data_IF_540692498202
#
_entry.id   IF_540692498202
#
_cell.length_a   1.000
_cell.length_b   1.000
_cell.length_c   1.000
_cell.angle_alpha   90.00
_cell.angle_beta   90.00
_cell.angle_gamma   90.00
#
_symmetry.space_group_name_H-M   'P 1'
#
loop_
_entity.id
_entity.type
_entity.pdbx_description
1 polymer ?
2 water ?
#
# COMPACT_ATOMS: atom_id res chain seq x y z
N UNK A 1 38.86 28.19 -16.27
CA UNK A 1 38.79 26.78 -15.88
C UNK A 1 39.15 26.64 -14.39
N UNK A 2 39.31 25.39 -13.93
CA UNK A 2 39.56 25.01 -12.53
C UNK A 2 38.34 25.25 -11.64
N UNK A 3 37.67 26.39 -11.84
CA UNK A 3 36.38 26.64 -11.22
C UNK A 3 35.25 26.29 -12.18
N UNK A 4 35.52 26.38 -13.49
CA UNK A 4 34.60 25.82 -14.47
C UNK A 4 34.55 24.32 -14.40
N UNK A 5 35.66 23.66 -14.04
CA UNK A 5 35.66 22.20 -13.95
C UNK A 5 34.77 21.73 -12.81
N UNK A 6 34.92 22.32 -11.62
CA UNK A 6 34.07 21.99 -10.48
C UNK A 6 32.61 22.25 -10.78
N UNK A 7 32.30 23.39 -11.42
CA UNK A 7 30.92 23.71 -11.78
C UNK A 7 30.35 22.66 -12.73
N UNK A 8 31.19 22.02 -13.54
CA UNK A 8 30.70 21.01 -14.48
C UNK A 8 30.38 19.71 -13.77
N UNK A 9 31.18 19.33 -12.78
CA UNK A 9 30.85 18.18 -11.95
C UNK A 9 29.54 18.43 -11.19
N UNK A 10 29.35 19.66 -10.69
CA UNK A 10 28.13 20.01 -9.97
C UNK A 10 26.92 19.92 -10.89
N UNK A 11 27.06 20.42 -12.11
CA UNK A 11 25.98 20.28 -13.06
C UNK A 11 25.69 18.82 -13.34
N UNK A 12 26.74 17.98 -13.34
CA UNK A 12 26.56 16.55 -13.60
C UNK A 12 25.79 15.88 -12.47
N UNK A 13 26.19 16.15 -11.21
CA UNK A 13 25.51 15.59 -10.05
C UNK A 13 24.04 16.00 -10.03
N UNK A 14 23.75 17.25 -10.39
CA UNK A 14 22.37 17.74 -10.39
C UNK A 14 21.52 17.08 -11.46
N UNK A 15 22.05 16.93 -12.68
CA UNK A 15 21.23 16.30 -13.70
C UNK A 15 21.10 14.79 -13.51
N UNK A 16 22.06 14.15 -12.86
CA UNK A 16 21.86 12.75 -12.46
C UNK A 16 20.75 12.65 -11.42
N UNK A 17 20.83 13.49 -10.38
CA UNK A 17 19.74 13.66 -9.42
C UNK A 17 18.40 13.80 -10.13
N UNK A 18 18.26 14.84 -10.97
CA UNK A 18 16.98 15.17 -11.61
C UNK A 18 16.44 13.98 -12.41
N UNK A 19 17.32 13.29 -13.15
CA UNK A 19 16.87 12.19 -14.00
C UNK A 19 16.43 11.00 -13.17
N UNK A 20 17.15 10.70 -12.08
CA UNK A 20 16.73 9.64 -11.17
C UNK A 20 15.34 9.94 -10.62
N UNK A 21 15.15 11.17 -10.12
CA UNK A 21 13.88 11.52 -9.50
C UNK A 21 12.75 11.46 -10.53
N UNK A 22 12.98 11.98 -11.74
CA UNK A 22 11.98 11.86 -12.79
C UNK A 22 11.65 10.41 -13.10
N UNK A 23 12.65 9.54 -13.07
CA UNK A 23 12.37 8.13 -13.28
C UNK A 23 11.51 7.55 -12.16
N UNK A 24 11.77 7.96 -10.90
CA UNK A 24 10.98 7.46 -9.78
C UNK A 24 9.51 7.87 -9.87
N UNK A 25 9.25 9.12 -10.27
CA UNK A 25 7.89 9.63 -10.40
C UNK A 25 7.05 8.75 -11.30
N UNK A 26 7.58 8.38 -12.47
CA UNK A 26 6.80 7.58 -13.40
C UNK A 26 6.74 6.12 -12.97
N UNK A 27 7.69 5.68 -12.16
CA UNK A 27 7.52 4.38 -11.51
C UNK A 27 6.38 4.43 -10.51
N UNK A 28 6.27 5.53 -9.76
CA UNK A 28 5.15 5.67 -8.84
C UNK A 28 3.84 5.86 -9.61
N UNK A 29 3.90 6.57 -10.74
CA UNK A 29 2.68 6.73 -11.54
C UNK A 29 2.24 5.40 -12.14
N UNK A 30 3.18 4.64 -12.71
CA UNK A 30 2.91 3.28 -13.15
C UNK A 30 2.19 2.48 -12.08
N UNK A 31 2.84 2.29 -10.93
CA UNK A 31 2.30 1.48 -9.85
C UNK A 31 0.90 1.94 -9.44
N UNK A 32 0.78 3.21 -9.05
CA UNK A 32 -0.47 3.68 -8.45
C UNK A 32 -1.64 3.58 -9.42
N UNK A 33 -1.44 3.92 -10.69
CA UNK A 33 -2.55 3.83 -11.64
C UNK A 33 -2.95 2.37 -11.86
N UNK A 34 -1.98 1.47 -11.93
CA UNK A 34 -2.26 0.04 -11.99
C UNK A 34 -2.92 -0.48 -10.71
N UNK A 35 -2.87 0.26 -9.61
CA UNK A 35 -3.48 -0.28 -8.39
C UNK A 35 -4.99 -0.29 -8.47
N UNK A 36 -5.57 0.58 -9.28
CA UNK A 36 -7.02 0.78 -9.30
C UNK A 36 -7.75 -0.46 -9.76
N UNK A 37 -7.27 -1.12 -10.82
CA UNK A 37 -7.97 -2.29 -11.32
C UNK A 37 -7.89 -3.43 -10.32
N UNK A 38 -6.80 -3.48 -9.54
CA UNK A 38 -6.68 -4.51 -8.52
C UNK A 38 -7.59 -4.23 -7.33
N UNK A 39 -7.66 -2.98 -6.88
CA UNK A 39 -8.57 -2.67 -5.77
C UNK A 39 -10.00 -3.00 -6.14
N UNK A 40 -10.41 -2.69 -7.37
CA UNK A 40 -11.76 -3.03 -7.81
C UNK A 40 -11.97 -4.53 -7.83
N UNK A 41 -10.94 -5.28 -8.26
CA UNK A 41 -11.07 -6.73 -8.33
C UNK A 41 -11.24 -7.34 -6.94
N UNK A 42 -10.52 -6.84 -5.93
CA UNK A 42 -10.71 -7.37 -4.58
C UNK A 42 -12.10 -7.04 -4.05
N UNK A 43 -12.50 -5.78 -4.19
CA UNK A 43 -13.82 -5.34 -3.76
C UNK A 43 -14.90 -6.23 -4.35
N UNK A 44 -14.85 -6.47 -5.66
CA UNK A 44 -15.79 -7.37 -6.32
C UNK A 44 -15.75 -8.75 -5.68
N UNK A 45 -14.56 -9.35 -5.58
CA UNK A 45 -14.49 -10.73 -5.10
C UNK A 45 -14.99 -10.83 -3.67
N UNK A 46 -14.77 -9.81 -2.85
CA UNK A 46 -15.27 -9.85 -1.47
C UNK A 46 -16.80 -9.79 -1.42
N UNK A 47 -17.41 -8.98 -2.29
CA UNK A 47 -18.87 -8.89 -2.34
C UNK A 47 -19.47 -10.21 -2.79
N UNK A 48 -18.86 -10.82 -3.79
CA UNK A 48 -19.34 -12.07 -4.35
C UNK A 48 -19.28 -13.18 -3.31
N UNK A 49 -18.15 -13.26 -2.60
CA UNK A 49 -18.01 -14.19 -1.50
C UNK A 49 -19.11 -13.97 -0.46
N UNK A 50 -19.37 -12.70 -0.11
CA UNK A 50 -20.49 -12.38 0.80
C UNK A 50 -21.84 -12.79 0.19
N UNK A 51 -22.03 -12.61 -1.12
CA UNK A 51 -23.29 -13.00 -1.73
C UNK A 51 -23.42 -14.52 -1.81
N UNK A 52 -22.38 -15.21 -2.24
CA UNK A 52 -22.44 -16.67 -2.23
C UNK A 52 -22.69 -17.20 -0.82
N UNK A 53 -22.07 -16.59 0.19
CA UNK A 53 -22.31 -17.01 1.56
C UNK A 53 -23.79 -16.90 1.88
N UNK A 54 -24.44 -15.86 1.37
CA UNK A 54 -25.86 -15.66 1.62
C UNK A 54 -26.70 -16.73 0.93
N UNK A 55 -26.31 -17.13 -0.29
CA UNK A 55 -27.01 -18.20 -0.97
C UNK A 55 -26.78 -19.53 -0.26
N UNK A 56 -25.56 -19.76 0.23
CA UNK A 56 -25.25 -20.97 0.98
C UNK A 56 -26.19 -21.12 2.16
N UNK A 57 -26.29 -20.09 2.99
CA UNK A 57 -27.11 -20.13 4.19
C UNK A 57 -28.54 -20.52 3.88
N UNK A 58 -29.20 -19.77 2.98
CA UNK A 58 -30.58 -20.05 2.62
C UNK A 58 -30.77 -21.50 2.18
N UNK A 59 -29.90 -21.98 1.30
CA UNK A 59 -30.08 -23.33 0.76
C UNK A 59 -29.82 -24.41 1.81
N UNK A 60 -28.76 -24.25 2.61
CA UNK A 60 -28.50 -25.25 3.65
C UNK A 60 -29.61 -25.25 4.70
N UNK A 61 -30.12 -24.07 5.08
CA UNK A 61 -31.28 -24.02 5.96
C UNK A 61 -32.47 -24.72 5.35
N UNK A 62 -32.65 -24.62 4.03
CA UNK A 62 -33.75 -25.35 3.39
C UNK A 62 -33.55 -26.85 3.55
N UNK A 63 -32.32 -27.30 3.42
CA UNK A 63 -32.01 -28.72 3.57
C UNK A 63 -32.40 -29.19 4.97
N UNK A 64 -33.69 -29.09 5.29
CA UNK A 64 -34.28 -29.65 6.52
C UNK A 64 -35.12 -30.84 6.11
N UNK A 65 -34.65 -32.03 6.48
CA UNK A 65 -35.49 -33.22 6.55
C UNK A 65 -35.52 -33.76 7.97
N UNK A 66 -35.19 -32.91 8.93
CA UNK A 66 -35.24 -33.24 10.35
C UNK A 66 -36.59 -32.84 10.94
N UNK B 3 -28.59 -33.40 17.89
CA UNK B 3 -29.75 -32.99 17.12
C UNK B 3 -29.68 -31.53 16.73
N UNK B 4 -30.75 -30.79 16.94
CA UNK B 4 -30.69 -29.36 16.59
C UNK B 4 -29.98 -28.49 17.67
N UNK B 5 -29.31 -29.05 18.67
CA UNK B 5 -28.38 -28.25 19.46
C UNK B 5 -27.12 -27.92 18.65
N UNK B 6 -26.53 -28.94 18.02
CA UNK B 6 -25.41 -28.68 17.13
C UNK B 6 -25.83 -27.82 15.94
N UNK B 7 -27.03 -28.07 15.42
CA UNK B 7 -27.56 -27.24 14.33
C UNK B 7 -27.78 -25.81 14.81
N UNK B 8 -28.22 -25.64 16.06
CA UNK B 8 -28.37 -24.30 16.63
C UNK B 8 -27.07 -23.51 16.56
N UNK B 9 -25.96 -24.14 16.95
CA UNK B 9 -24.69 -23.43 17.07
C UNK B 9 -24.03 -23.28 15.70
N UNK B 10 -24.26 -24.20 14.78
CA UNK B 10 -23.85 -23.98 13.40
C UNK B 10 -24.54 -22.75 12.83
N UNK B 11 -25.83 -22.60 13.07
CA UNK B 11 -26.54 -21.40 12.61
C UNK B 11 -25.96 -20.15 13.24
N UNK B 12 -25.69 -20.20 14.54
CA UNK B 12 -25.16 -19.04 15.26
C UNK B 12 -23.78 -18.67 14.73
N UNK B 13 -22.88 -19.65 14.64
CA UNK B 13 -21.52 -19.38 14.17
C UNK B 13 -21.53 -18.82 12.75
N UNK B 14 -22.41 -19.34 11.88
CA UNK B 14 -22.44 -18.84 10.51
C UNK B 14 -22.85 -17.37 10.49
N UNK B 15 -23.85 -17.01 11.30
CA UNK B 15 -24.40 -15.66 11.26
C UNK B 15 -23.42 -14.65 11.82
N UNK B 16 -22.64 -15.07 12.81
CA UNK B 16 -21.57 -14.23 13.34
C UNK B 16 -20.46 -14.07 12.31
N UNK B 17 -20.17 -15.13 11.55
CA UNK B 17 -19.19 -15.06 10.47
C UNK B 17 -19.64 -14.11 9.37
N UNK B 18 -20.93 -14.13 9.05
CA UNK B 18 -21.47 -13.28 8.00
C UNK B 18 -21.31 -11.82 8.35
N UNK B 19 -21.54 -11.47 9.61
CA UNK B 19 -21.32 -10.07 9.98
C UNK B 19 -19.82 -9.73 10.02
N UNK B 20 -18.96 -10.69 10.38
CA UNK B 20 -17.51 -10.45 10.38
C UNK B 20 -16.95 -10.23 8.97
N UNK B 21 -17.46 -10.96 7.98
CA UNK B 21 -17.14 -10.60 6.59
C UNK B 21 -17.67 -9.22 6.25
N UNK B 22 -18.84 -8.85 6.80
CA UNK B 22 -19.39 -7.53 6.50
C UNK B 22 -18.47 -6.42 7.00
N UNK B 23 -18.01 -6.54 8.24
CA UNK B 23 -17.04 -5.59 8.77
C UNK B 23 -15.74 -5.65 7.99
N UNK B 24 -15.30 -6.85 7.61
CA UNK B 24 -14.12 -6.99 6.78
C UNK B 24 -14.22 -6.10 5.56
N UNK B 25 -15.37 -6.15 4.88
CA UNK B 25 -15.59 -5.39 3.65
C UNK B 25 -15.55 -3.88 3.91
N UNK B 26 -16.14 -3.44 5.02
CA UNK B 26 -16.07 -2.01 5.32
C UNK B 26 -14.66 -1.56 5.64
N UNK B 27 -13.85 -2.45 6.25
CA UNK B 27 -12.47 -2.12 6.62
C UNK B 27 -11.54 -2.09 5.42
N UNK B 28 -11.87 -2.82 4.36
CA UNK B 28 -11.07 -2.79 3.15
C UNK B 28 -11.36 -1.51 2.36
N UNK B 29 -12.65 -1.18 2.18
CA UNK B 29 -13.02 0.05 1.49
C UNK B 29 -12.40 1.27 2.16
N UNK B 30 -12.39 1.30 3.50
CA UNK B 30 -11.84 2.43 4.21
C UNK B 30 -10.32 2.49 4.08
N UNK B 31 -9.66 1.34 4.24
CA UNK B 31 -8.20 1.29 4.07
C UNK B 31 -7.79 1.73 2.66
N UNK B 32 -8.46 1.20 1.63
CA UNK B 32 -8.17 1.60 0.26
C UNK B 32 -8.18 3.11 0.15
N UNK B 33 -9.26 3.70 0.68
CA UNK B 33 -9.49 5.13 0.54
C UNK B 33 -8.43 5.96 1.26
N UNK B 34 -8.06 5.55 2.48
CA UNK B 34 -7.00 6.24 3.19
C UNK B 34 -5.65 6.08 2.50
N UNK B 35 -5.41 4.93 1.88
CA UNK B 35 -4.19 4.78 1.08
C UNK B 35 -4.13 5.85 0.00
N UNK B 36 -5.21 5.97 -0.78
CA UNK B 36 -5.33 7.00 -1.80
C UNK B 36 -5.05 8.38 -1.24
N UNK B 37 -5.58 8.68 -0.05
CA UNK B 37 -5.41 10.03 0.48
C UNK B 37 -3.98 10.28 0.96
N UNK B 38 -3.35 9.27 1.58
CA UNK B 38 -1.95 9.42 1.98
C UNK B 38 -1.04 9.57 0.77
N UNK B 39 -1.28 8.81 -0.30
CA UNK B 39 -0.49 8.98 -1.52
C UNK B 39 -0.56 10.42 -2.01
N UNK B 40 -1.76 11.01 -1.96
CA UNK B 40 -1.98 12.33 -2.55
C UNK B 40 -1.41 13.44 -1.70
N UNK B 41 -1.56 13.34 -0.37
CA UNK B 41 -0.92 14.31 0.50
C UNK B 41 0.60 14.18 0.45
N UNK B 42 1.10 12.95 0.31
CA UNK B 42 2.54 12.77 0.29
C UNK B 42 3.15 13.32 -1.00
N UNK B 43 2.47 13.11 -2.13
CA UNK B 43 2.91 13.73 -3.38
C UNK B 43 2.96 15.24 -3.25
N UNK B 44 1.88 15.83 -2.72
CA UNK B 44 1.81 17.28 -2.55
C UNK B 44 2.94 17.78 -1.67
N UNK B 45 3.21 17.11 -0.55
CA UNK B 45 4.20 17.65 0.38
C UNK B 45 5.62 17.52 -0.14
N UNK B 46 5.92 16.43 -0.85
CA UNK B 46 7.25 16.32 -1.44
C UNK B 46 7.44 17.32 -2.56
N UNK B 47 6.39 17.53 -3.37
CA UNK B 47 6.44 18.55 -4.42
C UNK B 47 6.68 19.94 -3.85
N UNK B 48 6.08 20.28 -2.70
CA UNK B 48 6.34 21.59 -2.13
C UNK B 48 7.80 21.73 -1.73
N UNK B 49 8.40 20.63 -1.25
CA UNK B 49 9.82 20.64 -0.90
C UNK B 49 10.68 20.78 -2.16
N UNK B 50 10.33 20.06 -3.22
CA UNK B 50 11.11 20.17 -4.47
C UNK B 50 10.99 21.59 -5.03
N UNK B 51 9.78 22.17 -4.98
CA UNK B 51 9.56 23.52 -5.48
C UNK B 51 10.43 24.52 -4.73
N UNK B 52 10.63 24.33 -3.43
CA UNK B 52 11.53 25.20 -2.70
C UNK B 52 12.99 24.87 -3.00
N UNK B 53 13.31 23.61 -3.26
CA UNK B 53 14.62 23.22 -3.73
C UNK B 53 15.03 24.01 -4.97
N UNK B 54 14.10 24.15 -5.92
CA UNK B 54 14.41 24.79 -7.19
C UNK B 54 14.60 26.30 -7.02
N UNK B 55 13.83 26.91 -6.14
CA UNK B 55 14.07 28.30 -5.76
C UNK B 55 15.48 28.48 -5.22
N UNK B 56 15.99 27.50 -4.48
CA UNK B 56 17.32 27.61 -3.90
C UNK B 56 18.41 27.35 -4.94
N UNK B 57 18.11 26.52 -5.94
CA UNK B 57 19.04 26.32 -7.05
C UNK B 57 19.28 27.63 -7.78
N UNK B 58 18.21 28.22 -8.35
CA UNK B 58 18.33 29.52 -9.02
C UNK B 58 18.99 30.54 -8.11
N UNK B 59 18.59 30.58 -6.84
CA UNK B 59 19.25 31.46 -5.88
C UNK B 59 20.75 31.18 -5.81
N UNK B 60 21.14 29.90 -5.76
CA UNK B 60 22.55 29.57 -5.57
C UNK B 60 23.35 29.58 -6.87
N UNK B 61 22.68 29.57 -8.02
CA UNK B 61 23.38 29.74 -9.29
C UNK B 61 23.54 31.21 -9.63
N UNK B 62 22.58 32.04 -9.20
CA UNK B 62 22.77 33.49 -9.30
C UNK B 62 23.94 33.94 -8.46
N UNK B 63 24.19 33.26 -7.35
CA UNK B 63 25.19 33.70 -6.39
C UNK B 63 26.57 33.12 -6.67
N UNK B 64 26.67 32.00 -7.40
CA UNK B 64 27.96 31.40 -7.67
C UNK B 64 28.81 32.35 -8.53
N UNK B 65 28.21 32.93 -9.54
CA UNK B 65 28.94 33.82 -10.45
C UNK B 65 28.67 35.28 -10.16
N UNK B 66 28.47 35.62 -8.89
CA UNK B 66 28.42 37.00 -8.43
C UNK B 66 29.68 37.40 -7.69
N UNK B 67 30.14 36.55 -6.76
CA UNK B 67 31.38 36.70 -6.01
C UNK B 67 31.62 38.14 -5.52
N UNK C 1 -27.16 -41.71 9.57
CA UNK C 1 -28.19 -40.82 9.03
C UNK C 1 -27.68 -40.01 7.83
N UNK C 2 -28.52 -39.88 6.80
CA UNK C 2 -28.21 -38.97 5.70
C UNK C 2 -28.05 -37.55 6.21
N UNK C 3 -28.93 -37.14 7.13
CA UNK C 3 -28.78 -35.83 7.74
C UNK C 3 -27.57 -35.73 8.64
N UNK C 4 -27.24 -36.79 9.38
CA UNK C 4 -26.10 -36.66 10.26
C UNK C 4 -24.77 -36.76 9.52
N UNK C 5 -24.75 -37.28 8.29
CA UNK C 5 -23.54 -37.18 7.49
C UNK C 5 -23.35 -35.77 6.93
N UNK C 6 -24.44 -35.14 6.48
CA UNK C 6 -24.37 -33.76 6.01
C UNK C 6 -24.03 -32.79 7.13
N UNK C 7 -24.60 -33.01 8.33
CA UNK C 7 -24.26 -32.19 9.48
C UNK C 7 -22.75 -32.22 9.76
N UNK C 8 -22.13 -33.40 9.68
CA UNK C 8 -20.69 -33.47 9.89
C UNK C 8 -19.94 -32.74 8.78
N UNK C 9 -20.44 -32.78 7.54
CA UNK C 9 -19.75 -32.08 6.46
C UNK C 9 -19.92 -30.57 6.63
N UNK C 10 -21.09 -30.13 7.09
CA UNK C 10 -21.28 -28.70 7.27
C UNK C 10 -20.41 -28.16 8.40
N UNK C 11 -20.23 -28.96 9.46
CA UNK C 11 -19.40 -28.47 10.56
C UNK C 11 -17.92 -28.46 10.20
N UNK C 12 -17.46 -29.42 9.40
CA UNK C 12 -16.10 -29.38 8.88
C UNK C 12 -15.87 -28.15 8.01
N UNK C 13 -16.86 -27.82 7.18
CA UNK C 13 -16.76 -26.69 6.27
C UNK C 13 -16.85 -25.36 7.01
N UNK C 14 -17.65 -25.32 8.08
CA UNK C 14 -17.70 -24.11 8.89
C UNK C 14 -16.33 -23.78 9.49
N UNK C 15 -15.60 -24.81 9.95
CA UNK C 15 -14.24 -24.60 10.43
C UNK C 15 -13.33 -24.04 9.33
N UNK C 16 -13.42 -24.57 8.11
CA UNK C 16 -12.59 -24.07 7.01
C UNK C 16 -12.91 -22.61 6.68
N UNK C 17 -14.20 -22.24 6.70
CA UNK C 17 -14.57 -20.83 6.47
C UNK C 17 -14.05 -19.92 7.58
N UNK C 18 -14.15 -20.35 8.84
CA UNK C 18 -13.60 -19.56 9.95
C UNK C 18 -12.10 -19.37 9.79
N UNK C 19 -11.40 -20.41 9.35
CA UNK C 19 -10.00 -20.28 8.99
C UNK C 19 -9.79 -19.28 7.85
N UNK C 20 -10.61 -19.39 6.81
CA UNK C 20 -10.51 -18.44 5.69
C UNK C 20 -10.68 -17.00 6.18
N UNK C 21 -11.68 -16.77 7.04
CA UNK C 21 -11.90 -15.43 7.58
C UNK C 21 -10.67 -14.90 8.33
N UNK C 22 -9.99 -15.76 9.09
CA UNK C 22 -8.86 -15.29 9.88
C UNK C 22 -7.65 -14.97 9.01
N UNK C 23 -7.46 -15.72 7.92
CA UNK C 23 -6.44 -15.34 6.96
C UNK C 23 -6.77 -14.01 6.29
N UNK C 24 -8.04 -13.80 5.93
CA UNK C 24 -8.45 -12.51 5.38
C UNK C 24 -8.25 -11.39 6.39
N UNK C 25 -8.51 -11.66 7.66
CA UNK C 25 -8.32 -10.64 8.68
C UNK C 25 -6.85 -10.32 8.88
N UNK C 26 -6.01 -11.34 8.81
CA UNK C 26 -4.57 -11.12 8.90
C UNK C 26 -4.01 -10.43 7.65
N UNK C 27 -4.64 -10.63 6.48
CA UNK C 27 -4.23 -9.92 5.27
C UNK C 27 -4.50 -8.42 5.38
N UNK C 28 -5.68 -8.04 5.85
CA UNK C 28 -6.04 -6.65 6.03
C UNK C 28 -5.18 -6.00 7.12
N UNK C 29 -4.91 -6.73 8.21
CA UNK C 29 -4.01 -6.19 9.24
C UNK C 29 -2.62 -5.91 8.69
N UNK C 30 -2.15 -6.71 7.74
CA UNK C 30 -0.82 -6.51 7.17
C UNK C 30 -0.77 -5.33 6.22
N UNK C 31 -1.86 -5.09 5.47
CA UNK C 31 -1.97 -3.84 4.70
C UNK C 31 -1.88 -2.63 5.63
N UNK C 32 -2.60 -2.67 6.76
CA UNK C 32 -2.50 -1.60 7.75
C UNK C 32 -1.06 -1.43 8.24
N UNK C 33 -0.36 -2.54 8.48
CA UNK C 33 1.01 -2.44 9.00
C UNK C 33 1.97 -1.89 7.95
N UNK C 34 1.96 -2.45 6.73
CA UNK C 34 2.84 -1.94 5.68
C UNK C 34 2.60 -0.44 5.45
N UNK C 35 1.34 -0.01 5.49
CA UNK C 35 1.00 1.39 5.21
C UNK C 35 1.53 2.33 6.29
N UNK C 36 1.22 2.05 7.56
CA UNK C 36 1.69 2.92 8.64
C UNK C 36 3.22 2.96 8.70
N UNK C 37 3.86 1.83 8.44
CA UNK C 37 5.31 1.83 8.32
C UNK C 37 5.79 2.82 7.26
N UNK C 38 5.22 2.77 6.04
CA UNK C 38 5.64 3.69 4.99
C UNK C 38 5.38 5.13 5.40
N UNK C 39 4.26 5.39 6.08
CA UNK C 39 3.99 6.75 6.57
C UNK C 39 5.08 7.21 7.54
N UNK C 40 5.64 6.30 8.33
CA UNK C 40 6.70 6.70 9.25
C UNK C 40 7.99 6.98 8.49
N UNK C 41 8.39 6.10 7.58
CA UNK C 41 9.54 6.33 6.74
C UNK C 41 9.42 7.61 5.93
N UNK C 42 8.27 7.80 5.27
CA UNK C 42 8.13 8.96 4.38
C UNK C 42 8.18 10.25 5.18
N UNK C 43 7.64 10.22 6.40
CA UNK C 43 7.74 11.36 7.31
C UNK C 43 9.19 11.74 7.56
N UNK C 44 10.05 10.74 7.73
CA UNK C 44 11.47 11.01 7.95
C UNK C 44 12.13 11.56 6.68
N UNK C 45 11.88 10.93 5.53
CA UNK C 45 12.46 11.39 4.26
C UNK C 45 12.06 12.84 3.97
N UNK C 46 10.79 13.19 4.18
CA UNK C 46 10.32 14.55 3.96
C UNK C 46 11.07 15.55 4.83
N UNK C 47 11.24 15.22 6.12
CA UNK C 47 11.99 16.09 7.03
C UNK C 47 13.42 16.27 6.55
N UNK C 48 14.06 15.19 6.09
CA UNK C 48 15.41 15.32 5.55
C UNK C 48 15.44 16.25 4.35
N UNK C 49 14.37 16.23 3.54
CA UNK C 49 14.30 17.10 2.36
C UNK C 49 14.18 18.56 2.75
N UNK C 50 13.21 18.87 3.62
CA UNK C 50 12.93 20.26 3.99
C UNK C 50 14.14 20.90 4.63
N UNK C 51 14.83 20.17 5.50
CA UNK C 51 15.85 20.73 6.38
C UNK C 51 17.18 20.88 5.66
N UNK C 52 17.48 19.99 4.71
CA UNK C 52 18.62 20.20 3.84
C UNK C 52 18.34 21.31 2.82
N UNK C 53 17.07 21.46 2.41
CA UNK C 53 16.69 22.62 1.62
C UNK C 53 16.98 23.92 2.38
N UNK C 54 16.56 23.98 3.65
CA UNK C 54 16.62 25.21 4.43
C UNK C 54 18.06 25.69 4.60
N UNK C 55 18.97 24.73 4.71
CA UNK C 55 20.38 24.95 5.03
C UNK C 55 21.20 25.28 3.78
N UNK C 56 20.94 24.60 2.65
CA UNK C 56 21.53 25.07 1.40
C UNK C 56 21.10 26.51 1.14
N UNK C 57 19.89 26.87 1.53
CA UNK C 57 19.42 28.25 1.37
C UNK C 57 20.33 29.23 2.09
N UNK C 58 20.62 28.96 3.37
CA UNK C 58 21.43 29.88 4.13
C UNK C 58 22.90 29.83 3.71
N UNK C 59 23.36 28.66 3.26
CA UNK C 59 24.73 28.54 2.76
C UNK C 59 24.97 29.46 1.57
N UNK C 60 24.01 29.52 0.65
CA UNK C 60 24.06 30.52 -0.40
C UNK C 60 23.45 31.83 0.09
N UNK C 61 23.68 32.88 -0.69
CA UNK C 61 23.20 34.23 -0.41
C UNK C 61 23.68 34.77 0.94
N UNK C 62 24.62 34.09 1.59
CA UNK C 62 25.25 34.59 2.82
C UNK C 62 26.61 33.92 2.94
N UNK C 63 27.65 34.63 2.52
CA UNK C 63 29.00 34.09 2.41
C UNK C 63 29.87 34.44 3.62
N UNK D 3 39.79 30.86 -4.73
CA UNK D 3 38.72 31.83 -4.97
C UNK D 3 37.52 31.62 -4.08
N UNK D 4 36.36 31.31 -4.67
CA UNK D 4 35.17 30.97 -3.90
C UNK D 4 34.82 29.51 -4.12
N UNK D 5 34.94 28.72 -3.04
CA UNK D 5 34.65 27.30 -3.03
C UNK D 5 33.26 27.00 -2.48
N UNK D 6 32.31 27.93 -2.64
CA UNK D 6 30.91 27.60 -2.46
C UNK D 6 30.54 26.36 -3.26
N UNK D 7 31.19 26.18 -4.42
CA UNK D 7 30.94 25.04 -5.28
C UNK D 7 31.29 23.74 -4.59
N UNK D 8 32.41 23.71 -3.86
CA UNK D 8 32.79 22.49 -3.14
C UNK D 8 31.82 22.19 -2.01
N UNK D 9 31.23 23.22 -1.40
CA UNK D 9 30.15 22.99 -0.43
C UNK D 9 28.94 22.38 -1.12
N UNK D 10 28.51 23.01 -2.22
CA UNK D 10 27.37 22.52 -2.99
C UNK D 10 27.58 21.08 -3.44
N UNK D 11 28.77 20.78 -3.98
CA UNK D 11 29.11 19.39 -4.30
C UNK D 11 28.89 18.47 -3.11
N UNK D 12 29.25 18.91 -1.91
CA UNK D 12 29.03 18.07 -0.74
C UNK D 12 27.54 17.89 -0.47
N UNK D 13 26.78 18.97 -0.60
CA UNK D 13 25.35 18.88 -0.31
C UNK D 13 24.63 18.01 -1.33
N UNK D 14 25.07 18.05 -2.60
CA UNK D 14 24.38 17.24 -3.59
C UNK D 14 24.65 15.76 -3.37
N UNK D 15 25.81 15.41 -2.84
CA UNK D 15 26.07 14.01 -2.54
C UNK D 15 25.20 13.54 -1.38
N UNK D 16 24.94 14.41 -0.40
CA UNK D 16 23.99 14.09 0.66
C UNK D 16 22.58 13.94 0.11
N UNK D 17 22.14 14.92 -0.69
CA UNK D 17 20.83 14.84 -1.34
C UNK D 17 20.70 13.61 -2.22
N UNK D 18 21.80 13.16 -2.84
CA UNK D 18 21.73 11.91 -3.58
C UNK D 18 21.56 10.72 -2.63
N UNK D 19 22.23 10.74 -1.48
CA UNK D 19 22.03 9.68 -0.50
C UNK D 19 20.57 9.66 0.02
N UNK D 20 19.98 10.83 0.23
CA UNK D 20 18.63 10.87 0.78
C UNK D 20 17.59 10.44 -0.25
N UNK D 21 17.74 10.87 -1.51
CA UNK D 21 16.98 10.26 -2.59
C UNK D 21 17.08 8.74 -2.58
N UNK D 22 18.27 8.21 -2.27
CA UNK D 22 18.46 6.78 -2.31
C UNK D 22 17.60 6.08 -1.27
N UNK D 23 17.55 6.65 -0.06
CA UNK D 23 16.64 6.16 0.96
C UNK D 23 15.17 6.29 0.55
N UNK D 24 14.79 7.42 -0.07
CA UNK D 24 13.40 7.58 -0.49
C UNK D 24 13.02 6.57 -1.55
N UNK D 25 13.88 6.39 -2.55
CA UNK D 25 13.62 5.42 -3.60
C UNK D 25 13.50 4.01 -3.03
N UNK D 26 14.33 3.67 -2.05
CA UNK D 26 14.21 2.32 -1.52
C UNK D 26 12.98 2.15 -0.62
N UNK D 27 12.55 3.21 0.09
CA UNK D 27 11.31 3.09 0.86
C UNK D 27 10.10 2.86 -0.05
N UNK D 28 9.99 3.66 -1.10
CA UNK D 28 8.87 3.54 -2.03
C UNK D 28 8.89 2.17 -2.71
N UNK D 29 10.04 1.79 -3.27
CA UNK D 29 10.11 0.52 -3.99
C UNK D 29 9.92 -0.67 -3.05
N UNK D 30 10.41 -0.61 -1.82
CA UNK D 30 10.13 -1.71 -0.89
C UNK D 30 8.65 -1.81 -0.57
N UNK D 31 7.99 -0.66 -0.36
CA UNK D 31 6.55 -0.69 -0.10
C UNK D 31 5.80 -1.33 -1.26
N UNK D 32 6.12 -0.92 -2.49
CA UNK D 32 5.47 -1.47 -3.67
C UNK D 32 5.68 -2.96 -3.80
N UNK D 33 6.89 -3.43 -3.50
CA UNK D 33 7.15 -4.84 -3.68
C UNK D 33 6.36 -5.67 -2.66
N UNK D 34 6.26 -5.18 -1.41
CA UNK D 34 5.51 -5.91 -0.39
C UNK D 34 4.02 -5.84 -0.63
N UNK D 35 3.53 -4.73 -1.17
CA UNK D 35 2.10 -4.65 -1.39
C UNK D 35 1.68 -5.59 -2.51
N UNK D 36 2.53 -5.77 -3.52
CA UNK D 36 2.21 -6.73 -4.58
C UNK D 36 2.25 -8.18 -4.09
N UNK D 37 3.16 -8.51 -3.17
CA UNK D 37 3.22 -9.86 -2.65
C UNK D 37 2.03 -10.15 -1.73
N UNK D 38 1.67 -9.19 -0.89
CA UNK D 38 0.51 -9.34 -0.03
C UNK D 38 -0.79 -9.42 -0.83
N UNK D 39 -0.86 -8.78 -2.00
CA UNK D 39 -2.05 -8.81 -2.83
C UNK D 39 -2.25 -10.17 -3.49
N UNK D 40 -1.15 -10.80 -3.91
CA UNK D 40 -1.21 -12.17 -4.39
C UNK D 40 -1.84 -13.08 -3.34
N UNK D 41 -1.46 -12.89 -2.08
CA UNK D 41 -2.03 -13.68 -0.98
C UNK D 41 -3.47 -13.29 -0.73
N UNK D 42 -3.76 -11.99 -0.70
CA UNK D 42 -5.12 -11.50 -0.47
C UNK D 42 -6.08 -12.01 -1.54
N UNK D 43 -5.63 -12.05 -2.79
CA UNK D 43 -6.48 -12.48 -3.89
C UNK D 43 -6.61 -14.00 -3.90
N UNK D 44 -5.58 -14.71 -3.44
CA UNK D 44 -5.73 -16.14 -3.21
C UNK D 44 -6.81 -16.42 -2.15
N UNK D 45 -6.77 -15.71 -1.01
CA UNK D 45 -7.72 -16.02 0.05
C UNK D 45 -9.17 -15.65 -0.32
N UNK D 46 -9.35 -14.60 -1.13
CA UNK D 46 -10.71 -14.26 -1.57
C UNK D 46 -11.25 -15.32 -2.50
N UNK D 47 -10.44 -15.76 -3.48
CA UNK D 47 -10.82 -16.84 -4.38
C UNK D 47 -11.20 -18.09 -3.61
N UNK D 48 -10.52 -18.34 -2.49
CA UNK D 48 -10.77 -19.54 -1.69
C UNK D 48 -12.12 -19.46 -0.99
N UNK D 49 -12.50 -18.28 -0.48
CA UNK D 49 -13.86 -18.12 0.03
C UNK D 49 -14.87 -18.45 -1.06
N UNK D 50 -14.69 -17.85 -2.25
CA UNK D 50 -15.61 -18.07 -3.37
C UNK D 50 -15.73 -19.57 -3.67
N UNK D 51 -14.60 -20.25 -3.91
CA UNK D 51 -14.66 -21.64 -4.35
C UNK D 51 -15.19 -22.55 -3.25
N UNK D 52 -14.87 -22.27 -1.99
CA UNK D 52 -15.46 -23.02 -0.90
C UNK D 52 -16.98 -22.84 -0.90
N UNK D 53 -17.45 -21.62 -1.07
CA UNK D 53 -18.89 -21.38 -1.00
C UNK D 53 -19.61 -22.03 -2.17
N UNK D 54 -18.96 -22.13 -3.33
CA UNK D 54 -19.52 -22.91 -4.43
C UNK D 54 -19.67 -24.39 -4.04
N UNK D 55 -18.67 -24.92 -3.32
CA UNK D 55 -18.72 -26.33 -2.94
C UNK D 55 -19.83 -26.61 -1.92
N UNK D 56 -20.02 -25.72 -0.95
CA UNK D 56 -21.09 -25.91 0.04
C UNK D 56 -22.46 -25.89 -0.62
N UNK D 57 -22.65 -25.03 -1.61
CA UNK D 57 -23.95 -24.96 -2.28
C UNK D 57 -24.33 -26.31 -2.88
N UNK D 58 -23.39 -26.95 -3.58
CA UNK D 58 -23.74 -28.21 -4.22
C UNK D 58 -23.85 -29.35 -3.20
N UNK D 59 -23.10 -29.30 -2.09
CA UNK D 59 -23.33 -30.28 -1.02
C UNK D 59 -24.73 -30.12 -0.43
N UNK D 60 -25.22 -28.89 -0.34
CA UNK D 60 -26.55 -28.71 0.21
C UNK D 60 -27.63 -28.89 -0.83
N UNK D 61 -27.26 -29.03 -2.11
CA UNK D 61 -28.17 -29.26 -3.22
C UNK D 61 -28.17 -30.73 -3.66
N UNK D 62 -27.92 -31.66 -2.76
CA UNK D 62 -28.00 -33.09 -3.11
C UNK D 62 -28.31 -33.95 -1.89
#
# INVERSE_FOLDING_TARGET
TTGERLIRVLQDQLKTLQRNYGRLQQDVLQFQKNQTNLERKFSYDLSQCINQMKEVKEQCEERIEEV
TTGERLIRVLQDQLKTLQRNYGRLQQDVLQFQKNQTNLERKFSYDLSQCINQMKEVKEQCEERIEEV
TTGERLIRVLQDQLKTLQRNYGRLQQDVLQFQKNQTNLERKFSYDLSQCINQMKEVKEQCEERIEEV
TTGERLIRVLQDQLKTLQRNYGRLQQDVLQFQKNQTNLERKFSYDLSQCINQMKEVKEQCEERIEEV
#
